data_IF_437221201551
#
_entry.id   IF_437221201551
#
_cell.length_a   1.000
_cell.length_b   1.000
_cell.length_c   1.000
_cell.angle_alpha   90.00
_cell.angle_beta   90.00
_cell.angle_gamma   90.00
#
_symmetry.space_group_name_H-M   'P 1'
#
loop_
_entity.id
_entity.type
_entity.pdbx_description
1 polymer ?
#
# COMPACT_ATOMS: atom_id res chain seq x y z
N UNK A 1 -7.26 -7.92 2.41
CA UNK A 1 -8.82 -8.01 2.38
C UNK A 1 -8.21 -6.47 1.59
N UNK A 2 -9.24 -6.19 0.65
CA UNK A 2 -9.63 -5.32 -0.32
C UNK A 2 -10.19 -3.62 0.65
N UNK A 3 -9.85 -2.56 0.16
CA UNK A 3 -10.70 -1.37 0.63
C UNK A 3 -10.65 -0.50 -0.49
N UNK A 4 -11.13 0.75 -0.67
CA UNK A 4 -11.36 1.43 -1.02
C UNK A 4 -10.44 2.47 -1.22
N UNK A 5 -9.97 3.09 -2.05
CA UNK A 5 -9.08 4.37 -1.52
C UNK A 5 -9.93 5.78 -1.34
N UNK A 6 -9.18 5.95 0.31
CA UNK A 6 -9.77 7.14 1.12
C UNK A 6 -8.54 8.32 1.05
N UNK A 7 -8.59 8.65 -0.42
CA UNK A 7 -7.48 9.84 -0.47
C UNK A 7 -8.67 11.05 -0.43
N UNK A 8 -8.44 12.18 0.28
CA UNK A 8 -9.11 13.43 0.65
C UNK A 8 -8.67 14.49 -0.35
N UNK A 9 -7.58 14.54 -1.56
CA UNK A 9 -6.76 15.37 -2.67
C UNK A 9 -7.54 14.79 -3.24
N UNK A 10 -8.26 13.62 -3.59
CA UNK A 10 -8.55 12.70 -4.92
C UNK A 10 -9.74 12.23 -4.65
N UNK A 11 -11.18 11.58 -5.48
CA UNK A 11 -12.23 10.90 -5.38
C UNK A 11 -11.78 9.64 -6.45
N UNK A 12 -10.44 8.91 -5.79
CA UNK A 12 -9.72 8.04 -6.30
C UNK A 12 -10.46 6.88 -6.31
N UNK A 13 -11.23 6.61 -5.26
CA UNK A 13 -12.58 5.55 -4.99
C UNK A 13 -12.01 4.13 -5.64
N UNK A 14 -10.55 3.73 -5.90
CA UNK A 14 -9.76 2.67 -6.49
C UNK A 14 -10.02 1.60 -5.17
N UNK A 15 -10.87 0.31 -5.67
CA UNK A 15 -10.35 -0.61 -4.71
C UNK A 15 -8.75 -0.87 -4.77
N UNK A 16 -8.18 -1.06 -3.83
CA UNK A 16 -6.63 -2.12 -3.49
C UNK A 16 -6.44 -2.59 -2.60
N UNK A 17 -5.65 -3.78 -2.75
CA UNK A 17 -5.26 -4.60 -1.61
C UNK A 17 -4.55 -3.89 -0.43
N UNK A 18 -5.04 -3.97 0.87
CA UNK A 18 -4.59 -3.18 1.50
C UNK A 18 -3.61 -4.63 2.28
N UNK A 19 -1.91 -4.15 2.80
CA UNK A 19 -0.97 -5.29 3.29
C UNK A 19 -1.26 -4.65 5.16
N UNK A 20 -1.37 -5.87 5.66
CA UNK A 20 -1.13 -5.97 7.00
C UNK A 20 0.17 -6.35 7.18
N UNK A 21 0.74 -5.56 8.48
CA UNK A 21 2.14 -5.50 8.73
C UNK A 21 2.72 -7.17 8.74
N UNK A 22 1.66 -8.18 9.45
CA UNK A 22 2.02 -9.42 9.49
C UNK A 22 2.15 -10.08 7.91
N UNK A 23 1.00 -9.78 7.45
CA UNK A 23 1.80 -10.25 5.60
C UNK A 23 2.94 -9.32 4.94
N UNK A 24 3.63 -8.22 5.61
CA UNK A 24 4.13 -7.89 4.87
C UNK A 24 5.68 -8.09 5.71
N UNK A 25 5.47 -8.82 6.65
CA UNK A 25 6.67 -9.27 7.62
C UNK A 25 7.04 -10.14 7.02
N UNK A 26 5.96 -11.78 6.64
CA UNK A 26 6.07 -12.76 6.07
C UNK A 26 6.72 -12.73 4.95
N UNK A 27 6.33 -11.61 3.82
CA UNK A 27 7.06 -11.28 2.18
C UNK A 27 8.22 -10.64 2.45
N UNK A 28 8.78 -10.34 3.65
CA UNK A 28 9.88 -9.97 3.29
C UNK A 28 11.20 -10.94 3.87
N UNK A 29 10.68 -11.84 4.85
CA UNK A 29 11.32 -12.87 5.09
C UNK A 29 11.23 -14.18 4.35
N UNK A 30 10.64 -14.59 3.40
CA UNK A 30 10.34 -14.94 2.31
C UNK A 30 11.79 -14.81 1.33
N UNK A 31 11.86 -13.33 1.39
CA UNK A 31 12.75 -13.03 0.26
C UNK A 31 11.95 -12.92 -1.14
N UNK A 32 10.26 -12.44 -0.91
CA UNK A 32 9.92 -12.23 -1.97
C UNK A 32 9.82 -11.00 -2.10
N UNK A 33 10.12 -9.86 -1.66
CA UNK A 33 10.21 -8.82 -1.96
C UNK A 33 11.44 -8.08 -1.97
N UNK A 34 12.06 -7.21 -3.15
CA UNK A 34 12.77 -6.07 -3.35
C UNK A 34 12.66 -5.42 -2.36
N UNK A 35 14.35 -4.57 -1.80
CA UNK A 35 14.23 -4.16 -0.85
C UNK A 35 13.34 -2.49 -1.28
N UNK A 36 13.54 -2.19 -2.28
CA UNK A 36 12.33 -0.83 -2.56
C UNK A 36 10.92 -1.52 -2.55
N UNK A 37 10.18 -2.85 -2.90
CA UNK A 37 8.92 -2.77 -2.43
C UNK A 37 8.94 -3.23 -1.42
N UNK A 38 9.76 -3.28 -0.28
CA UNK A 38 9.50 -3.84 1.08
C UNK A 38 9.43 -2.33 1.84
N UNK A 39 10.76 -1.55 1.22
CA UNK A 39 10.12 -0.04 1.69
C UNK A 39 9.02 0.76 1.84
N UNK A 40 8.56 0.52 0.00
CA UNK A 40 7.27 1.16 0.13
C UNK A 40 6.26 0.74 0.67
N UNK A 41 6.15 -0.93 0.66
CA UNK A 41 5.58 -1.39 1.45
C UNK A 41 5.07 -1.54 2.69
N UNK A 42 6.12 -0.76 3.84
CA UNK A 42 6.19 -0.51 5.09
C UNK A 42 5.93 0.71 5.37
N UNK A 43 6.01 1.34 4.41
CA UNK A 43 5.41 2.92 4.68
C UNK A 43 3.82 2.85 4.02
N UNK A 44 3.05 2.23 3.99
CA UNK A 44 2.16 2.08 2.97
C UNK A 44 1.29 1.28 4.60
N UNK A 45 1.79 0.54 5.74
CA UNK A 45 0.95 -0.70 6.48
C UNK A 45 0.21 0.52 6.90
N UNK A 46 -1.48 -0.32 6.83
CA UNK A 46 -1.96 0.53 7.27
C UNK A 46 -2.34 1.60 6.65
N UNK A 47 -2.09 2.14 5.60
CA UNK A 47 -3.14 3.15 4.70
C UNK A 47 -4.25 2.64 4.24
N UNK A 48 -4.60 3.91 3.96
CA UNK A 48 -5.91 3.68 3.47
C UNK A 48 -6.05 4.22 2.10
N UNK A 49 -5.03 4.72 1.71
CA UNK A 49 -4.45 5.07 0.13
C UNK A 49 -3.96 4.29 -0.59
N UNK A 50 -4.64 4.28 -2.14
CA UNK A 50 -4.05 3.12 -2.90
C UNK A 50 -2.36 3.76 -3.27
N UNK A 51 -1.57 2.81 -4.04
CA UNK A 51 -0.69 3.48 -4.24
C UNK A 51 -0.29 4.93 -4.48
N UNK A 52 -0.83 4.82 -5.91
CA UNK A 52 -0.78 6.40 -6.60
C UNK A 52 -1.22 7.66 -5.51
N UNK A 53 -2.56 7.46 -4.98
CA UNK A 53 -2.66 8.43 -4.01
C UNK A 53 -1.22 8.80 -2.32
N UNK A 54 -0.85 7.55 -2.65
CA UNK A 54 0.02 7.45 -1.27
C UNK A 54 1.16 8.46 -1.68
N UNK A 55 2.06 8.00 -2.92
CA UNK A 55 3.30 8.88 -3.68
C UNK A 55 2.48 10.07 -4.01
N UNK A 56 1.28 10.78 -3.89
CA UNK A 56 1.10 12.29 -3.97
C UNK A 56 1.10 12.21 -5.46
N UNK A 57 0.79 10.98 -6.83
CA UNK A 57 0.14 10.87 -7.83
C UNK A 57 -1.60 11.01 -8.05
N UNK A 58 -1.84 11.82 -7.30
CA UNK A 58 -3.20 12.00 -7.57
C UNK A 58 -3.93 12.72 -9.16
N UNK A 59 -4.31 11.49 -10.10
CA UNK A 59 -5.07 11.48 -10.85
C UNK A 59 -6.70 11.94 -10.92
#
# INVERSE_FOLDING_TARGET
MTTNCECEKCNCNREFETIDGEELLNLIQHGRLTEEKATYLKSRVGSKLCKSCFIDEHT
#
